data_IF_513654380866
#
_entry.id   IF_513654380866
#
_cell.length_a   1.000
_cell.length_b   1.000
_cell.length_c   1.000
_cell.angle_alpha   90.00
_cell.angle_beta   90.00
_cell.angle_gamma   90.00
#
_symmetry.space_group_name_H-M   'P 1'
#
loop_
_entity.id
_entity.type
_entity.pdbx_description
1 polymer ?
#
# COMPACT_ATOMS: atom_id res chain seq x y z
N UNK A 1 -72.84 -26.49 17.49
CA UNK A 1 -71.42 -26.86 16.91
C UNK A 1 -70.54 -26.21 17.63
N UNK A 2 -69.76 -26.39 18.47
CA UNK A 2 -68.68 -26.09 20.15
C UNK A 2 -67.66 -25.73 19.25
N UNK A 3 -67.17 -24.73 19.98
CA UNK A 3 -65.69 -24.07 19.12
C UNK A 3 -64.65 -24.32 20.45
N UNK A 4 -63.83 -24.61 20.64
CA UNK A 4 -62.52 -24.91 21.53
C UNK A 4 -61.84 -24.41 20.78
N UNK A 5 -61.49 -23.33 21.85
CA UNK A 5 -60.24 -22.42 22.13
C UNK A 5 -59.14 -23.14 22.75
N UNK A 6 -58.02 -22.81 22.49
CA UNK A 6 -56.79 -23.85 23.18
C UNK A 6 -56.37 -22.50 23.65
N UNK A 7 -56.31 -23.13 25.47
CA UNK A 7 -55.97 -21.85 26.28
C UNK A 7 -54.21 -21.78 25.96
N UNK A 8 -53.57 -20.37 26.11
CA UNK A 8 -52.26 -19.91 26.03
C UNK A 8 -51.59 -20.77 26.63
N UNK A 9 -50.81 -21.92 26.07
CA UNK A 9 -49.25 -23.01 27.06
C UNK A 9 -48.43 -22.24 27.56
N UNK A 10 -48.37 -22.21 28.64
CA UNK A 10 -47.28 -21.60 30.06
C UNK A 10 -45.39 -22.61 28.88
N UNK A 11 -44.98 -21.69 28.42
CA UNK A 11 -43.70 -22.22 28.05
C UNK A 11 -43.25 -22.67 29.11
N UNK A 12 -42.54 -24.05 28.67
CA UNK A 12 -42.22 -25.24 29.60
C UNK A 12 -40.34 -24.41 29.73
N UNK A 13 -39.82 -24.75 30.96
CA UNK A 13 -38.44 -24.16 31.73
C UNK A 13 -37.82 -24.58 30.12
N UNK A 14 -37.98 -25.77 29.86
CA UNK A 14 -36.71 -26.13 28.97
C UNK A 14 -37.12 -25.02 27.41
N UNK A 15 -37.73 -24.28 27.01
CA UNK A 15 -38.32 -23.03 26.35
C UNK A 15 -37.81 -21.93 26.60
N UNK A 16 -37.85 -21.59 27.86
CA UNK A 16 -37.41 -20.39 28.87
C UNK A 16 -35.94 -20.36 28.83
N UNK A 17 -34.99 -21.14 29.10
CA UNK A 17 -33.87 -21.89 28.85
C UNK A 17 -32.90 -21.43 27.28
N UNK A 18 -34.12 -22.23 26.61
CA UNK A 18 -33.90 -21.89 24.97
C UNK A 18 -33.66 -20.65 24.57
N UNK A 19 -34.65 -19.64 24.72
CA UNK A 19 -35.11 -18.51 24.41
C UNK A 19 -33.85 -17.48 24.93
N UNK A 20 -33.86 -17.66 26.47
CA UNK A 20 -31.88 -16.94 27.20
C UNK A 20 -30.92 -17.15 26.32
N UNK A 21 -30.89 -18.61 25.73
CA UNK A 21 -29.67 -18.93 25.07
C UNK A 21 -29.69 -18.08 23.42
N UNK A 22 -30.89 -18.36 22.87
CA UNK A 22 -30.72 -17.64 21.75
C UNK A 22 -30.79 -15.72 21.53
N UNK A 23 -31.40 -15.18 22.59
CA UNK A 23 -31.23 -14.02 22.86
C UNK A 23 -29.69 -13.47 23.35
N UNK A 24 -28.94 -14.41 23.85
CA UNK A 24 -27.55 -14.02 24.44
C UNK A 24 -27.01 -14.19 23.04
N UNK A 25 -26.76 -15.20 22.44
CA UNK A 25 -26.26 -15.27 21.08
C UNK A 25 -26.69 -13.88 19.99
N UNK A 26 -27.85 -13.63 20.05
CA UNK A 26 -28.38 -12.69 19.41
C UNK A 26 -27.54 -11.28 19.64
N UNK A 27 -27.33 -10.93 21.15
CA UNK A 27 -26.39 -9.75 22.24
C UNK A 27 -25.13 -10.22 21.48
N UNK A 28 -24.96 -11.17 22.03
CA UNK A 28 -23.63 -11.17 21.25
C UNK A 28 -23.03 -10.74 19.68
N UNK A 29 -24.01 -11.40 18.76
CA UNK A 29 -23.63 -10.66 17.53
C UNK A 29 -23.92 -9.41 17.06
N UNK A 30 -24.73 -8.75 17.43
CA UNK A 30 -24.93 -7.43 17.52
C UNK A 30 -23.54 -6.80 18.11
N UNK A 31 -23.07 -7.04 19.70
CA UNK A 31 -22.02 -6.32 20.42
C UNK A 31 -20.74 -6.53 19.31
N UNK A 32 -20.57 -7.60 18.97
CA UNK A 32 -19.82 -7.96 17.47
C UNK A 32 -19.66 -7.09 16.31
N UNK A 33 -20.67 -6.84 15.61
CA UNK A 33 -21.09 -6.32 15.05
C UNK A 33 -20.90 -4.45 14.93
N UNK A 34 -20.93 -3.97 16.32
CA UNK A 34 -20.99 -2.68 16.86
C UNK A 34 -19.95 -2.80 16.62
N UNK A 35 -18.84 -3.32 17.14
CA UNK A 35 -17.17 -3.53 17.61
C UNK A 35 -16.73 -3.24 16.07
N UNK A 36 -17.04 -4.54 15.58
CA UNK A 36 -16.57 -4.16 13.65
C UNK A 36 -16.92 -3.30 13.15
N UNK A 37 -18.04 -1.99 13.53
CA UNK A 37 -18.52 -0.90 13.10
C UNK A 37 -17.72 0.45 13.77
N UNK A 38 -17.27 -0.06 14.97
CA UNK A 38 -16.63 1.25 15.80
C UNK A 38 -15.47 1.16 15.74
N UNK A 39 -14.39 -0.20 14.59
CA UNK A 39 -13.60 0.20 14.32
C UNK A 39 -13.15 1.26 13.74
N UNK A 40 -12.19 1.93 13.62
CA UNK A 40 -11.91 2.84 13.11
C UNK A 40 -11.37 2.45 11.56
N UNK A 41 -11.78 3.57 10.73
CA UNK A 41 -11.06 3.01 9.23
C UNK A 41 -9.59 3.03 9.46
N UNK A 42 -8.83 1.79 9.23
CA UNK A 42 -7.94 1.61 9.00
C UNK A 42 -6.92 2.62 8.38
N UNK A 43 -6.00 3.20 8.72
CA UNK A 43 -5.63 4.88 8.36
C UNK A 43 -4.64 4.23 6.76
N UNK A 44 -5.86 4.39 5.81
CA UNK A 44 -5.23 4.51 4.19
C UNK A 44 -3.61 5.14 4.91
N UNK A 45 -2.61 4.25 4.12
CA UNK A 45 -1.18 4.81 4.32
C UNK A 45 -1.35 6.16 3.26
N UNK A 46 -1.53 6.90 3.75
CA UNK A 46 -1.12 7.70 2.80
C UNK A 46 0.17 8.28 2.64
N UNK A 47 0.20 8.06 1.21
CA UNK A 47 1.76 8.31 0.65
C UNK A 47 1.86 9.65 0.76
N UNK A 48 3.25 9.47 2.03
CA UNK A 48 3.89 10.70 1.97
C UNK A 48 4.49 11.64 1.15
N UNK A 49 4.53 13.06 1.30
CA UNK A 49 5.95 13.28 -0.07
C UNK A 49 7.17 12.92 0.72
N UNK A 50 7.97 12.57 1.54
CA UNK A 50 8.55 11.89 1.68
C UNK A 50 9.02 10.34 0.51
N UNK A 51 8.20 9.52 0.65
CA UNK A 51 7.91 8.57 0.10
C UNK A 51 8.01 8.66 -1.17
N UNK A 52 7.31 9.69 -2.08
CA UNK A 52 7.65 10.38 -3.20
C UNK A 52 9.33 10.58 -3.58
N UNK A 53 9.74 11.37 -2.54
CA UNK A 53 11.02 11.73 -2.44
C UNK A 53 12.32 10.77 -3.12
N UNK A 54 11.80 9.66 -1.97
CA UNK A 54 12.33 8.64 -1.86
C UNK A 54 12.14 7.63 -3.27
N UNK A 55 11.50 7.33 -3.51
CA UNK A 55 11.34 7.10 -4.98
C UNK A 55 11.70 7.69 -5.91
N UNK A 56 11.62 8.66 -6.09
CA UNK A 56 12.05 9.68 -6.99
C UNK A 56 13.48 9.91 -6.52
N UNK A 57 13.92 9.65 -5.91
CA UNK A 57 15.59 9.30 -5.53
C UNK A 57 16.16 8.02 -6.30
N UNK A 58 15.74 6.75 -5.76
CA UNK A 58 15.61 5.90 -6.36
C UNK A 58 16.33 5.89 -7.81
N UNK A 59 14.59 6.72 -8.34
CA UNK A 59 14.90 6.29 -10.07
C UNK A 59 15.88 6.75 -10.66
N UNK A 60 15.99 8.17 -10.22
CA UNK A 60 17.47 8.77 -10.65
C UNK A 60 18.61 8.43 -10.60
N UNK A 61 18.87 7.67 -9.60
CA UNK A 61 20.16 6.68 -9.27
C UNK A 61 19.94 5.65 -9.91
N UNK A 62 18.97 4.89 -10.48
CA UNK A 62 19.25 3.74 -11.45
C UNK A 62 18.99 4.52 -12.76
N UNK A 63 18.65 5.60 -13.29
CA UNK A 63 19.08 6.16 -14.22
C UNK A 63 20.71 6.87 -14.45
N UNK A 64 20.95 6.77 -13.52
CA UNK A 64 22.68 7.57 -13.35
C UNK A 64 23.48 5.95 -13.25
N UNK A 65 23.10 5.19 -12.77
CA UNK A 65 23.68 3.54 -13.07
C UNK A 65 23.50 3.28 -14.19
N UNK A 66 22.45 3.39 -15.05
CA UNK A 66 22.47 2.54 -16.30
C UNK A 66 23.12 4.03 -17.13
N UNK A 67 23.30 5.38 -16.97
CA UNK A 67 23.96 5.73 -17.85
C UNK A 67 25.84 5.86 -17.91
N UNK A 68 25.87 5.31 -16.26
CA UNK A 68 27.16 5.47 -16.49
C UNK A 68 27.68 3.82 -17.15
N UNK A 69 26.94 3.13 -17.34
CA UNK A 69 26.79 1.74 -18.13
C UNK A 69 27.39 1.98 -19.42
N UNK A 70 26.42 3.05 -20.26
CA UNK A 70 26.31 3.47 -21.30
C UNK A 70 27.95 4.13 -21.40
N UNK A 71 27.80 5.21 -20.57
CA UNK A 71 29.18 5.64 -20.74
C UNK A 71 30.53 5.13 -20.91
N UNK A 72 30.70 3.96 -19.63
CA UNK A 72 31.55 2.82 -20.06
C UNK A 72 31.72 2.09 -20.87
N UNK A 73 30.56 1.53 -21.87
CA UNK A 73 30.52 0.94 -23.46
C UNK A 73 31.38 1.77 -24.38
N UNK A 74 30.99 3.38 -24.44
CA UNK A 74 31.48 4.17 -25.55
C UNK A 74 32.97 4.35 -24.77
N UNK A 75 33.45 4.20 -23.79
CA UNK A 75 34.98 4.46 -23.27
C UNK A 75 35.70 3.32 -23.97
N UNK A 76 34.85 2.09 -23.78
CA UNK A 76 35.76 0.96 -24.11
C UNK A 76 35.32 0.61 -26.13
N UNK A 77 34.20 1.69 -26.76
CA UNK A 77 34.54 1.92 -28.06
C UNK A 77 35.03 2.92 -28.92
N UNK A 78 36.18 3.41 -28.04
CA UNK A 78 36.43 4.92 -28.24
C UNK A 78 37.31 4.87 -28.99
N UNK A 79 37.86 3.64 -29.70
CA UNK A 79 38.97 3.09 -30.74
C UNK A 79 38.20 2.68 -31.90
N UNK A 80 37.61 2.34 -32.18
CA UNK A 80 36.24 1.37 -32.94
C UNK A 80 35.29 1.96 -33.48
N UNK A 81 34.97 3.18 -33.19
CA UNK A 81 33.75 3.74 -33.45
C UNK A 81 34.23 5.31 -33.06
N UNK A 82 34.09 6.31 -33.62
CA UNK A 82 34.54 7.48 -33.82
C UNK A 82 33.52 8.37 -33.33
N UNK A 83 32.34 8.27 -33.15
CA UNK A 83 31.08 8.71 -32.62
C UNK A 83 31.19 8.28 -31.27
N UNK A 84 31.79 7.59 -30.37
CA UNK A 84 31.69 7.25 -29.68
C UNK A 84 32.38 8.04 -28.54
N UNK A 85 33.08 9.06 -28.86
CA UNK A 85 34.14 10.52 -28.14
C UNK A 85 32.46 11.39 -28.31
N UNK A 86 32.32 11.66 -29.24
CA UNK A 86 31.39 12.37 -29.16
C UNK A 86 30.26 12.62 -28.54
N UNK A 87 29.60 10.99 -28.62
CA UNK A 87 28.09 11.13 -27.78
C UNK A 87 28.75 10.48 -26.22
N UNK A 88 30.03 10.17 -25.96
CA UNK A 88 30.95 10.10 -24.22
C UNK A 88 30.63 11.78 -23.64
N UNK A 89 31.12 12.74 -24.40
CA UNK A 89 31.14 14.29 -24.44
C UNK A 89 29.85 14.39 -24.06
N UNK A 90 29.06 14.10 -24.94
CA UNK A 90 27.03 14.77 -24.77
C UNK A 90 26.31 14.12 -23.44
N UNK A 91 27.07 12.96 -23.19
CA UNK A 91 26.41 12.66 -22.17
C UNK A 91 26.77 12.27 -20.66
N UNK A 92 28.23 12.83 -20.80
CA UNK A 92 29.16 12.80 -19.35
C UNK A 92 28.57 13.96 -18.71
N UNK A 93 28.13 15.13 -19.29
CA UNK A 93 27.13 16.47 -18.58
C UNK A 93 26.12 15.94 -17.90
N UNK A 94 25.28 15.00 -18.78
CA UNK A 94 23.83 14.81 -18.62
C UNK A 94 24.05 13.86 -17.17
N UNK A 95 25.11 13.23 -17.37
CA UNK A 95 24.96 12.19 -15.69
C UNK A 95 25.39 13.25 -14.62
N UNK A 96 26.28 13.80 -15.01
CA UNK A 96 26.65 14.95 -13.50
C UNK A 96 25.35 15.82 -13.40
N UNK A 97 24.78 15.92 -14.04
CA UNK A 97 23.40 16.29 -13.80
C UNK A 97 22.29 15.90 -12.74
N UNK A 98 21.94 14.11 -13.63
CA UNK A 98 21.44 13.65 -12.94
C UNK A 98 21.92 13.19 -11.32
N UNK A 99 23.36 12.72 -11.19
CA UNK A 99 23.52 12.79 -9.39
C UNK A 99 23.55 13.99 -8.85
N UNK A 100 24.08 15.56 -9.43
CA UNK A 100 23.28 16.06 -8.56
C UNK A 100 21.46 16.62 -8.23
N UNK A 101 21.15 16.02 -9.09
CA UNK A 101 19.98 16.38 -8.70
C UNK A 101 19.22 15.08 -7.67
N UNK A 102 19.99 13.43 -7.69
CA UNK A 102 19.58 12.76 -6.20
C UNK A 102 20.19 13.52 -5.29
N UNK A 103 21.49 14.22 -5.52
CA UNK A 103 21.94 14.45 -4.04
C UNK A 103 21.22 15.11 -3.30
N UNK A 104 20.60 16.31 -4.62
CA UNK A 104 19.48 17.31 -3.87
C UNK A 104 18.09 17.07 -3.93
N UNK A 105 17.75 15.85 -3.78
CA UNK A 105 16.07 15.14 -3.69
C UNK A 105 16.92 14.34 -2.54
N UNK A 106 17.70 13.52 -1.89
CA UNK A 106 18.09 13.29 -0.93
C UNK A 106 18.49 13.85 0.34
N UNK A 107 18.90 15.20 -0.02
CA UNK A 107 19.11 16.36 1.31
C UNK A 107 17.40 16.55 1.62
N UNK A 108 16.43 16.51 0.70
CA UNK A 108 14.98 16.74 1.16
C UNK A 108 14.22 15.92 2.43
N UNK A 109 14.97 14.81 2.66
CA UNK A 109 14.56 13.73 3.36
C UNK A 109 15.47 13.73 4.99
#
# INVERSE_FOLDING_TARGET
>A
MTRTTPAPQEPTLAQKQAQLAENLAKADRAQFRRRAKAAPPQPSKAVTIEDHILEASDDLLRASAGLQSVLTLLDLQAGDIPDSIGLHALLSPLKQQIDQNADRLQALV
#
